data_IF_689976196097
#
_entry.id   IF_689976196097
#
_cell.length_a   1.000
_cell.length_b   1.000
_cell.length_c   1.000
_cell.angle_alpha   90.00
_cell.angle_beta   90.00
_cell.angle_gamma   90.00
#
_symmetry.space_group_name_H-M   'P 1'
#
loop_
_entity.id
_entity.type
_entity.pdbx_description
1 polymer ?
#
# COMPACT_ATOMS: atom_id res chain seq x y z
N UNK A 1 0.34 -5.98 -25.89
CA UNK A 1 0.70 -5.40 -24.63
C UNK A 1 -0.38 -4.68 -24.64
N UNK A 2 -0.54 -4.48 -23.07
CA UNK A 2 -1.80 -3.87 -22.81
C UNK A 2 -1.60 -2.35 -22.50
N UNK A 3 -2.44 -1.30 -22.88
CA UNK A 3 -1.80 0.30 -22.13
C UNK A 3 -3.55 0.85 -21.77
N UNK A 4 -3.38 1.59 -21.09
CA UNK A 4 -4.35 2.44 -20.63
C UNK A 4 -4.07 4.45 -19.91
N UNK A 5 -4.22 4.80 -20.99
CA UNK A 5 -3.70 6.28 -20.17
C UNK A 5 -5.39 6.79 -19.49
N UNK A 6 -5.30 7.33 -18.41
CA UNK A 6 -6.52 8.05 -17.80
C UNK A 6 -6.19 9.02 -17.08
N UNK A 7 -7.34 9.61 -16.15
CA UNK A 7 -7.27 10.41 -14.74
C UNK A 7 -8.01 9.33 -13.65
N UNK A 8 -7.01 9.39 -12.80
CA UNK A 8 -7.84 9.54 -11.15
C UNK A 8 -7.83 10.41 -10.64
N UNK A 9 -9.03 10.59 -9.64
CA UNK A 9 -9.72 11.37 -8.58
C UNK A 9 -8.58 11.30 -7.23
N UNK A 10 -8.32 10.05 -7.39
CA UNK A 10 -6.76 10.12 -5.99
C UNK A 10 -5.71 8.60 -6.35
N UNK A 11 -5.35 8.39 -5.05
CA UNK A 11 -4.46 7.06 -5.02
C UNK A 11 -5.28 6.06 -4.83
N UNK A 12 -6.67 6.13 -4.32
CA UNK A 12 -7.37 4.55 -3.87
C UNK A 12 -8.24 4.68 -5.64
N UNK A 13 -8.23 5.66 -6.20
CA UNK A 13 -9.06 5.45 -7.25
C UNK A 13 -8.19 5.04 -8.77
N UNK A 14 -7.03 5.21 -8.40
CA UNK A 14 -5.93 5.10 -9.20
C UNK A 14 -5.58 3.47 -9.23
N UNK A 15 -5.59 2.90 -8.53
CA UNK A 15 -5.35 1.61 -7.62
C UNK A 15 -6.61 0.54 -8.23
N UNK A 16 -7.87 1.04 -8.03
CA UNK A 16 -8.75 0.84 -8.60
C UNK A 16 -9.33 0.54 -9.96
N UNK A 17 -8.81 1.46 -10.41
CA UNK A 17 -8.61 1.64 -11.94
C UNK A 17 -7.49 0.70 -12.27
N UNK A 18 -6.30 0.64 -11.59
CA UNK A 18 -5.48 -0.20 -12.33
C UNK A 18 -5.85 -1.83 -11.47
N UNK A 19 -6.78 -2.45 -10.65
CA UNK A 19 -7.39 -3.83 -10.86
C UNK A 19 -8.35 -3.90 -12.30
N UNK A 20 -8.55 -3.19 -12.24
CA UNK A 20 -9.99 -3.11 -13.10
C UNK A 20 -9.23 -3.45 -14.78
N UNK A 21 -7.93 -2.47 -15.34
CA UNK A 21 -6.88 -2.80 -15.93
C UNK A 21 -6.52 -4.46 -16.12
N UNK A 22 -5.99 -4.31 -15.17
CA UNK A 22 -5.22 -5.50 -15.29
C UNK A 22 -6.34 -6.81 -15.27
N UNK A 23 -7.19 -6.78 -14.87
CA UNK A 23 -8.07 -8.15 -14.55
C UNK A 23 -9.62 -7.86 -16.15
N UNK A 24 -9.25 -7.41 -16.53
CA UNK A 24 -10.67 -6.87 -17.52
C UNK A 24 -10.11 -5.92 -19.01
N UNK A 25 -9.01 -5.67 -19.14
CA UNK A 25 -8.52 -5.18 -20.25
C UNK A 25 -8.89 -5.96 -21.43
N UNK A 26 -9.50 -5.19 -22.82
CA UNK A 26 -9.65 -6.26 -23.56
C UNK A 26 -8.45 -7.06 -24.55
N UNK A 27 -7.59 -6.50 -24.26
CA UNK A 27 -6.17 -6.72 -24.82
C UNK A 27 -5.72 -7.72 -24.27
N UNK A 28 -5.45 -7.70 -22.87
CA UNK A 28 -5.01 -8.64 -22.07
C UNK A 28 -5.76 -9.80 -21.59
N UNK A 29 -7.16 -9.42 -21.93
CA UNK A 29 -7.72 -10.96 -21.57
C UNK A 29 -8.10 -11.45 -23.59
N UNK A 30 -8.05 -10.61 -24.97
CA UNK A 30 -7.81 -11.35 -25.58
C UNK A 30 -6.60 -12.49 -25.72
N UNK A 31 -5.49 -12.06 -25.19
CA UNK A 31 -4.23 -12.54 -24.82
C UNK A 31 -4.06 -13.40 -24.52
N UNK A 32 -5.11 -14.37 -23.02
CA UNK A 32 -4.97 -14.86 -21.99
C UNK A 32 -3.74 -14.31 -21.20
N UNK A 33 -3.57 -12.74 -20.91
CA UNK A 33 -3.27 -12.53 -20.13
C UNK A 33 -3.36 -11.44 -18.85
N UNK A 34 -5.06 -11.59 -19.32
CA UNK A 34 -5.40 -10.80 -17.35
C UNK A 34 -4.65 -11.10 -16.22
N UNK A 35 -4.98 -10.40 -15.32
CA UNK A 35 -4.77 -10.88 -13.86
C UNK A 35 -5.50 -11.17 -13.28
N UNK A 36 -5.59 -12.19 -12.56
CA UNK A 36 -6.47 -12.64 -11.32
C UNK A 36 -6.43 -11.60 -9.99
N UNK A 37 -7.55 -10.96 -9.84
CA UNK A 37 -7.54 -10.07 -8.48
C UNK A 37 -7.85 -11.31 -7.07
N UNK A 38 -6.73 -11.32 -6.71
CA UNK A 38 -6.89 -12.04 -5.37
C UNK A 38 -7.62 -12.03 -4.05
N UNK A 39 -7.30 -10.35 -4.09
CA UNK A 39 -7.76 -9.60 -2.92
C UNK A 39 -8.04 -8.29 -3.20
N UNK A 40 -8.70 -7.27 -2.94
CA UNK A 40 -9.36 -5.92 -2.97
C UNK A 40 -10.15 -5.92 -1.52
N UNK A 41 -9.79 -5.16 -0.66
CA UNK A 41 -10.95 -4.89 0.53
C UNK A 41 -9.77 -3.83 1.18
N UNK A 42 -10.68 -3.27 2.06
CA UNK A 42 -9.63 -2.03 3.45
C UNK A 42 -9.39 -2.68 4.45
N UNK A 43 -10.24 -4.48 5.08
CA UNK A 43 -10.26 -4.92 6.13
C UNK A 43 -10.31 -6.49 5.98
N UNK A 44 -9.29 -6.70 5.23
CA UNK A 44 -8.63 -8.27 4.17
C UNK A 44 -9.62 -9.05 5.46
N UNK A 45 -8.66 -9.14 6.45
CA UNK A 45 -9.00 -10.15 7.45
C UNK A 45 -10.27 -10.40 8.28
N UNK A 46 -11.01 -11.64 8.61
CA UNK A 46 -12.42 -11.89 9.30
C UNK A 46 -12.27 -11.59 10.65
N UNK A 47 -12.78 -11.15 11.65
CA UNK A 47 -11.96 -10.97 12.87
C UNK A 47 -13.58 -11.58 13.80
N UNK A 48 -13.28 -12.56 14.50
CA UNK A 48 -14.46 -13.05 15.52
C UNK A 48 -15.46 -11.94 16.38
N UNK A 49 -16.75 -12.01 16.04
CA UNK A 49 -17.52 -11.11 17.14
C UNK A 49 -17.01 -11.52 18.76
N UNK A 50 -16.46 -10.51 19.29
CA UNK A 50 -16.49 -10.84 20.99
C UNK A 50 -17.65 -10.87 21.85
N UNK A 51 -19.01 -10.25 21.03
CA UNK A 51 -20.11 -10.03 22.25
C UNK A 51 -20.95 -8.99 22.68
N UNK A 52 -19.23 -7.87 22.91
CA UNK A 52 -19.18 -6.46 22.91
C UNK A 52 -17.84 -6.39 22.80
N UNK A 53 -18.15 -4.45 22.59
CA UNK A 53 -16.72 -4.03 23.14
C UNK A 53 -16.72 -3.47 24.23
N UNK A 54 -15.82 -4.45 25.01
CA UNK A 54 -15.41 -4.55 26.35
C UNK A 54 -13.62 -5.36 26.08
N UNK A 55 -12.65 -5.51 25.35
CA UNK A 55 -11.63 -6.20 25.91
C UNK A 55 -9.99 -6.02 26.05
N UNK A 56 -9.42 -6.15 26.59
CA UNK A 56 -7.92 -5.97 26.58
C UNK A 56 -7.45 -7.43 26.70
N UNK A 57 -5.86 -6.95 25.81
CA UNK A 57 -4.41 -8.31 26.03
C UNK A 57 -3.32 -7.17 26.87
N UNK A 58 -3.43 -7.74 28.28
CA UNK A 58 -2.30 -7.27 28.95
C UNK A 58 -0.67 -6.94 27.88
N UNK A 59 -0.93 -7.87 27.08
CA UNK A 59 0.54 -8.20 26.50
C UNK A 59 1.10 -9.15 28.03
N UNK A 60 2.74 -10.15 27.62
CA UNK A 60 3.09 -10.82 28.18
C UNK A 60 2.88 -10.68 30.17
N UNK A 61 2.69 -10.71 31.07
CA UNK A 61 2.31 -11.37 31.82
C UNK A 61 1.77 -10.82 33.27
N UNK A 62 0.73 -9.42 32.85
CA UNK A 62 0.00 -9.45 34.31
C UNK A 62 -1.06 -9.23 35.00
N UNK A 63 -1.85 -9.54 35.64
CA UNK A 63 -3.45 -10.36 35.25
C UNK A 63 -4.47 -9.45 36.11
N UNK A 64 -4.65 -7.94 35.78
CA UNK A 64 -5.21 -7.13 36.17
C UNK A 64 -6.04 -6.31 34.49
N UNK A 65 -7.13 -7.16 34.23
CA UNK A 65 -8.03 -6.29 33.36
C UNK A 65 -8.62 -5.06 33.89
N UNK A 66 -8.53 -4.20 32.95
CA UNK A 66 -9.34 -2.79 33.45
C UNK A 66 -10.83 -3.31 33.49
N UNK A 67 -11.41 -3.04 34.54
CA UNK A 67 -12.97 -3.45 35.31
C UNK A 67 -13.58 -2.75 33.69
N UNK A 68 -13.46 -1.73 33.41
CA UNK A 68 -14.01 -1.51 31.75
C UNK A 68 -13.65 -2.53 30.68
N UNK A 69 -12.77 -3.15 30.87
CA UNK A 69 -12.37 -3.82 29.77
C UNK A 69 -12.18 -5.57 30.07
N UNK A 70 -13.48 -5.68 30.48
CA UNK A 70 -13.31 -7.57 31.08
C UNK A 70 -12.91 -8.65 30.61
N UNK A 71 -13.31 -8.41 29.21
CA UNK A 71 -13.13 -9.28 27.99
C UNK A 71 -11.65 -9.87 27.37
N UNK A 72 -11.31 -11.07 26.95
CA UNK A 72 -10.32 -11.45 26.34
C UNK A 72 -10.38 -10.74 24.82
N UNK A 73 -9.05 -10.00 24.45
CA UNK A 73 -9.32 -10.29 22.91
C UNK A 73 -9.80 -11.42 22.11
N UNK A 74 -10.20 -11.18 20.55
CA UNK A 74 -11.29 -11.75 19.83
C UNK A 74 -10.01 -12.64 19.38
N UNK A 75 -10.33 -13.91 19.29
CA UNK A 75 -9.50 -14.76 18.62
C UNK A 75 -9.27 -14.39 17.29
N UNK A 76 -8.24 -15.10 16.40
CA UNK A 76 -7.70 -14.33 15.06
C UNK A 76 -7.23 -13.15 14.73
N UNK A 77 -7.06 -12.47 15.69
CA UNK A 77 -5.81 -11.51 15.62
C UNK A 77 -4.53 -11.65 15.65
N UNK A 78 -3.97 -11.78 14.66
CA UNK A 78 -2.77 -12.73 14.49
C UNK A 78 -1.43 -11.80 13.80
N UNK A 79 -1.48 -10.29 14.12
CA UNK A 79 -0.58 -9.54 13.52
C UNK A 79 0.61 -8.81 14.06
N UNK A 80 1.43 -8.85 13.72
CA UNK A 80 3.09 -8.27 13.87
C UNK A 80 2.84 -6.84 13.15
N UNK A 81 2.62 -5.56 14.07
CA UNK A 81 3.08 -4.18 13.39
C UNK A 81 1.63 -3.38 13.54
N UNK A 82 0.86 -2.31 13.26
CA UNK A 82 0.28 -1.63 13.18
C UNK A 82 -0.93 -1.82 12.36
N UNK A 83 -2.26 -2.03 12.80
CA UNK A 83 -3.36 -2.77 12.31
C UNK A 83 -4.80 -1.98 12.43
N UNK A 84 -5.66 -1.67 11.85
CA UNK A 84 -6.76 -1.11 11.96
C UNK A 84 -8.10 -2.74 12.03
N UNK A 85 -8.66 -2.47 13.24
CA UNK A 85 -9.78 -2.88 13.35
C UNK A 85 -11.37 -2.61 12.80
N UNK A 86 -12.19 -3.35 12.57
CA UNK A 86 -13.55 -2.31 12.40
C UNK A 86 -14.84 -3.35 12.76
N UNK A 87 -15.56 -3.19 13.44
CA UNK A 87 -16.72 -3.98 14.09
C UNK A 87 -17.90 -2.97 13.30
N UNK A 88 -19.08 -3.68 12.72
CA UNK A 88 -20.35 -3.02 11.98
C UNK A 88 -21.46 -4.13 12.78
N UNK A 89 -22.62 -2.99 12.28
CA UNK A 89 -23.64 -4.05 12.78
C UNK A 89 -24.74 -3.25 13.45
N UNK A 90 -25.48 -3.70 14.16
CA UNK A 90 -26.73 -2.73 14.82
C UNK A 90 -26.56 -3.15 16.65
N UNK A 91 -26.87 -1.62 16.91
CA UNK A 91 -27.44 -1.34 18.30
C UNK A 91 -28.83 -0.71 18.94
N UNK A 92 -28.96 -1.55 19.57
CA UNK A 92 -30.46 -1.49 20.34
C UNK A 92 -30.40 -0.96 21.64
N UNK A 93 -31.48 0.43 21.18
CA UNK A 93 -31.35 1.81 22.01
C UNK A 93 -32.93 1.27 22.93
N UNK A 94 -32.94 1.17 23.91
CA UNK A 94 -34.24 1.03 25.06
C UNK A 94 -34.97 1.86 25.19
N UNK A 95 -34.49 3.06 24.73
CA UNK A 95 -35.61 4.36 24.69
C UNK A 95 -34.77 5.70 23.98
N UNK A 96 -36.08 6.47 23.56
CA UNK A 96 -35.15 7.41 22.96
C UNK A 96 -35.15 8.57 23.55
N UNK A 97 -33.81 9.43 23.61
CA UNK A 97 -33.60 10.68 24.81
C UNK A 97 -31.78 10.56 24.04
N UNK A 98 -31.54 11.60 25.36
CA UNK A 98 -30.24 11.89 25.32
C UNK A 98 -29.39 10.92 25.66
N UNK A 99 -28.12 10.27 24.87
CA UNK A 99 -27.02 9.85 24.64
C UNK A 99 -25.54 9.93 25.21
N UNK A 100 -25.24 9.62 26.18
CA UNK A 100 -23.00 9.98 25.73
C UNK A 100 -23.15 8.30 25.92
N UNK A 101 -21.83 8.63 25.14
CA UNK A 101 -20.64 7.85 24.77
C UNK A 101 -19.14 7.78 25.84
N UNK A 102 -19.21 6.56 25.73
CA UNK A 102 -17.63 6.80 26.57
C UNK A 102 -16.76 5.75 25.71
N UNK A 103 -15.74 5.89 24.87
CA UNK A 103 -14.88 5.40 24.32
C UNK A 103 -13.34 5.22 25.08
N UNK A 104 -13.13 4.03 25.38
CA UNK A 104 -11.75 3.49 26.11
C UNK A 104 -10.64 3.24 24.82
N UNK A 105 -9.45 3.33 24.38
CA UNK A 105 -8.82 2.73 23.08
C UNK A 105 -7.32 2.80 24.11
N UNK A 106 -6.65 1.91 23.57
CA UNK A 106 -5.20 1.40 23.37
C UNK A 106 -4.51 1.18 22.24
N UNK A 107 -4.53 1.86 21.14
CA UNK A 107 -4.59 3.49 21.06
C UNK A 107 -5.68 4.19 20.45
N UNK A 108 -6.40 4.08 19.38
CA UNK A 108 -7.56 5.01 19.03
C UNK A 108 -8.45 4.45 18.62
N UNK A 109 -9.58 5.22 18.25
CA UNK A 109 -11.13 4.78 18.75
C UNK A 109 -12.14 5.69 18.02
N UNK A 110 -13.37 5.47 16.82
CA UNK A 110 -14.56 6.37 16.67
C UNK A 110 -14.98 5.39 16.55
N UNK A 111 -16.41 6.01 16.99
CA UNK A 111 -17.49 5.54 17.07
C UNK A 111 -18.75 6.60 16.36
N UNK A 112 -19.28 5.72 14.83
CA UNK A 112 -20.26 6.41 14.06
C UNK A 112 -21.83 5.68 14.79
N UNK A 113 -22.67 6.26 14.67
CA UNK A 113 -24.03 5.69 14.64
C UNK A 113 -24.66 6.42 13.55
N UNK A 114 -25.56 5.16 12.47
CA UNK A 114 -26.19 5.74 11.29
C UNK A 114 -25.43 6.55 10.76
N UNK A 115 -24.21 5.82 10.34
CA UNK A 115 -23.19 6.77 9.84
C UNK A 115 -22.56 7.94 10.07
N UNK A 116 -22.92 8.71 11.28
CA UNK A 116 -22.77 9.92 12.13
C UNK A 116 -21.62 9.51 13.02
N UNK A 117 -20.60 10.20 12.84
CA UNK A 117 -19.41 10.41 14.13
C UNK A 117 -19.69 10.99 14.89
N UNK A 118 -19.93 9.99 16.55
CA UNK A 118 -20.42 10.65 17.62
C UNK A 118 -19.64 11.06 18.50
N UNK A 119 -18.73 10.09 18.01
CA UNK A 119 -16.98 10.04 19.30
C UNK A 119 -15.89 9.67 18.64
N UNK A 120 -15.13 10.11 19.00
CA UNK A 120 -13.62 9.70 18.56
C UNK A 120 -12.12 9.93 19.78
N UNK A 121 -11.55 9.28 19.89
CA UNK A 121 -10.31 9.04 20.60
C UNK A 121 -9.11 9.07 19.73
N UNK A 122 -8.18 10.30 19.73
CA UNK A 122 -6.99 9.93 18.89
C UNK A 122 -6.01 10.23 19.18
N UNK A 123 -6.21 9.40 21.31
CA UNK A 123 -4.70 9.12 21.90
C UNK A 123 -4.81 8.37 22.85
N UNK A 124 -4.40 7.05 23.44
CA UNK A 124 -4.70 6.65 24.06
C UNK A 124 -4.85 6.55 25.79
N UNK A 125 -6.49 6.35 25.88
CA UNK A 125 -7.05 6.74 27.26
C UNK A 125 -7.47 5.86 28.29
N UNK A 126 -6.82 4.40 27.41
CA UNK A 126 -6.94 2.99 28.63
C UNK A 126 -7.20 3.54 29.98
N UNK A 127 -8.69 3.39 30.46
CA UNK A 127 -8.75 3.66 32.27
C UNK A 127 -9.83 2.97 32.79
N UNK A 128 -9.81 2.33 34.20
CA UNK A 128 -10.37 1.55 35.24
C UNK A 128 -12.09 2.16 34.89
N UNK A 129 -12.32 3.76 34.27
CA UNK A 129 -13.96 3.94 34.60
C UNK A 129 -13.74 4.72 33.76
N UNK A 130 -15.16 4.84 33.15
CA UNK A 130 -15.91 5.79 31.83
C UNK A 130 -15.54 7.35 32.24
N UNK A 131 -15.39 7.50 31.22
CA UNK A 131 -15.93 9.49 31.13
C UNK A 131 -16.47 9.79 29.69
N UNK A 132 -16.90 10.66 29.75
CA UNK A 132 -17.76 11.14 28.36
C UNK A 132 -16.68 11.28 27.61
N UNK A 133 -17.08 10.85 26.04
CA UNK A 133 -16.18 11.30 25.03
C UNK A 133 -17.38 11.95 23.83
N UNK A 134 -16.85 13.04 23.35
CA UNK A 134 -17.25 13.65 22.21
C UNK A 134 -19.21 14.23 23.00
N UNK A 135 -19.83 15.06 22.38
CA UNK A 135 -20.91 15.37 22.83
C UNK A 135 -22.06 14.23 23.21
N UNK A 136 -22.97 14.75 24.32
CA UNK A 136 -24.28 13.66 24.00
C UNK A 136 -25.11 14.21 22.86
N UNK A 137 -25.61 12.51 22.52
CA UNK A 137 -26.31 12.72 21.23
C UNK A 137 -27.56 12.13 21.60
N UNK A 138 -28.98 12.97 20.58
CA UNK A 138 -30.35 12.49 20.53
C UNK A 138 -30.74 11.64 19.94
N UNK A 139 -30.84 10.36 20.38
CA UNK A 139 -31.10 9.14 19.66
C UNK A 139 -32.81 8.71 19.74
N UNK A 140 -33.42 7.62 18.75
CA UNK A 140 -34.54 7.19 18.78
C UNK A 140 -34.33 5.84 20.02
N UNK A 141 -35.64 5.51 20.27
CA UNK A 141 -35.42 3.59 20.39
C UNK A 141 -35.74 3.29 19.12
N UNK A 142 -35.10 1.78 19.30
CA UNK A 142 -34.75 0.65 18.34
C UNK A 142 -33.62 0.74 17.87
N UNK A 143 -33.23 -0.17 16.73
CA UNK A 143 -31.98 -0.57 16.10
C UNK A 143 -31.11 0.38 15.45
N UNK A 144 -30.59 0.97 15.58
CA UNK A 144 -29.62 1.84 14.85
C UNK A 144 -27.93 0.79 14.39
N UNK A 145 -27.71 1.58 13.36
CA UNK A 145 -26.63 1.18 12.84
C UNK A 145 -25.07 1.48 13.50
N UNK A 146 -24.58 0.59 13.93
CA UNK A 146 -23.01 1.28 14.62
C UNK A 146 -21.85 0.57 13.80
N UNK A 147 -20.95 1.52 14.26
CA UNK A 147 -19.51 1.50 13.43
C UNK A 147 -18.49 1.86 14.31
N UNK A 148 -17.98 0.93 14.88
CA UNK A 148 -16.61 0.93 15.65
C UNK A 148 -15.00 0.69 14.98
N UNK A 149 -14.30 1.77 15.13
CA UNK A 149 -13.33 1.26 13.84
C UNK A 149 -11.92 1.93 14.89
N UNK A 150 -11.12 1.36 14.81
CA UNK A 150 -9.55 1.24 16.01
C UNK A 150 -8.67 0.83 15.22
N UNK A 151 -7.87 1.83 15.83
CA UNK A 151 -5.83 1.46 15.31
C UNK A 151 -5.08 1.59 16.73
N UNK A 152 -4.02 0.82 16.49
CA UNK A 152 -3.67 0.38 17.32
C UNK A 152 -1.91 0.16 16.70
N UNK A 153 -0.92 0.23 17.69
CA UNK A 153 0.20 -0.24 17.17
C UNK A 153 1.01 -1.51 17.09
N UNK A 154 0.16 -2.22 18.04
CA UNK A 154 0.30 -3.82 18.68
C UNK A 154 -1.06 -4.43 19.13
N UNK A 155 -0.64 -5.68 18.40
CA UNK A 155 -1.95 -6.70 19.22
C UNK A 155 -1.21 -6.85 20.82
N UNK A 156 0.28 -6.86 21.16
CA UNK A 156 0.17 -6.90 22.69
C UNK A 156 -0.10 -5.53 23.36
N UNK A 157 -1.03 -5.58 24.11
CA UNK A 157 -1.07 -4.48 25.03
C UNK A 157 -2.49 -3.52 24.55
N UNK A 158 -2.99 -4.15 23.89
CA UNK A 158 -4.08 -3.87 22.60
C UNK A 158 -5.67 -3.69 23.62
N UNK A 159 -5.94 -2.76 23.63
CA UNK A 159 -7.36 -2.83 24.44
C UNK A 159 -8.48 -1.77 23.85
N UNK A 160 -9.71 -2.04 24.10
CA UNK A 160 -10.89 -0.93 23.67
C UNK A 160 -12.12 -0.87 24.66
N UNK A 161 -12.83 -0.50 24.68
CA UNK A 161 -14.68 -0.24 25.38
C UNK A 161 -15.21 0.29 25.22
N UNK A 162 -16.57 0.15 24.55
CA UNK A 162 -17.80 1.15 24.38
C UNK A 162 -18.32 1.35 25.64
N UNK A 163 -18.66 2.38 26.58
CA UNK A 163 -19.68 2.55 26.84
C UNK A 163 -20.74 3.44 26.71
N UNK A 164 -21.88 3.54 27.50
CA UNK A 164 -22.49 4.39 27.41
C UNK A 164 -23.39 5.42 28.40
N UNK A 165 -23.80 5.96 28.42
CA UNK A 165 -24.83 6.51 29.67
C UNK A 165 -26.44 6.93 28.67
N UNK A 166 -27.77 6.14 29.08
CA UNK A 166 -28.87 6.08 28.87
C UNK A 166 -29.32 7.18 29.38
N UNK A 167 -30.46 7.61 28.33
CA UNK A 167 -31.28 8.45 29.11
C UNK A 167 -31.69 7.89 30.35
N UNK A 168 -31.49 9.12 31.71
CA UNK A 168 -31.93 8.91 32.80
C UNK A 168 -31.13 8.16 34.10
N UNK A 169 -29.44 7.62 32.97
CA UNK A 169 -29.07 7.11 33.60
C UNK A 169 -28.00 7.86 34.60
N UNK A 170 -27.27 7.55 35.98
CA UNK A 170 -26.50 8.56 36.70
C UNK A 170 -24.84 8.32 36.20
N UNK A 171 -24.79 7.16 36.05
CA UNK A 171 -23.37 7.09 36.19
C UNK A 171 -23.13 6.03 33.90
N UNK A 172 -21.69 5.90 33.51
CA UNK A 172 -21.88 5.40 32.12
C UNK A 172 -21.58 3.72 32.71
N UNK A 173 -21.68 3.26 31.80
CA UNK A 173 -21.56 1.63 32.03
C UNK A 173 -21.13 0.65 30.45
N UNK A 174 -20.45 0.04 30.54
CA UNK A 174 -20.17 -0.86 29.42
C UNK A 174 -21.57 -1.38 28.75
N UNK A 175 -21.56 -1.18 27.01
CA UNK A 175 -22.45 -1.59 26.52
C UNK A 175 -22.62 -3.44 27.09
N UNK A 176 -23.73 -3.62 27.28
CA UNK A 176 -24.28 -4.98 27.13
C UNK A 176 -24.46 -5.92 25.80
N UNK A 177 -24.01 -7.19 25.90
CA UNK A 177 -23.82 -7.74 24.48
C UNK A 177 -25.05 -8.08 23.62
N UNK A 178 -26.07 -8.41 25.11
CA UNK A 178 -27.94 -8.34 24.39
C UNK A 178 -27.96 -6.78 23.45
N UNK A 179 -27.18 -5.73 23.57
CA UNK A 179 -27.63 -4.76 22.68
C UNK A 179 -27.05 -4.29 21.44
N UNK A 180 -26.29 -5.69 21.37
CA UNK A 180 -25.22 -6.00 19.88
C UNK A 180 -26.15 -6.84 19.15
N UNK A 181 -26.70 -6.47 18.23
CA UNK A 181 -26.83 -7.82 17.11
C UNK A 181 -26.37 -7.93 15.36
N UNK A 182 -26.55 -8.73 14.70
CA UNK A 182 -25.98 -8.54 13.41
C UNK A 182 -24.23 -8.20 13.45
N UNK A 183 -23.50 -8.25 13.74
CA UNK A 183 -21.97 -7.53 14.36
C UNK A 183 -21.22 -8.33 13.73
N UNK A 184 -20.45 -7.63 12.66
CA UNK A 184 -19.23 -8.74 12.26
C UNK A 184 -17.64 -7.79 12.77
N UNK A 185 -17.18 -8.44 12.33
CA UNK A 185 -15.49 -8.24 12.64
C UNK A 185 -15.03 -8.44 11.71
N UNK A 186 -13.58 -7.23 11.49
CA UNK A 186 -12.60 -7.21 10.63
C UNK A 186 -11.36 -6.69 10.86
N UNK A 187 -10.38 -7.07 10.34
CA UNK A 187 -9.11 -6.12 10.54
C UNK A 187 -8.20 -6.08 9.17
N UNK A 188 -7.12 -5.60 9.50
CA UNK A 188 -6.34 -4.92 8.25
C UNK A 188 -4.96 -4.00 8.92
N UNK A 189 -4.21 -3.99 7.45
CA UNK A 189 -2.89 -3.47 8.00
C UNK A 189 -3.40 -1.67 8.54
N UNK A 190 -2.62 -1.13 9.35
CA UNK A 190 -2.61 0.52 9.17
C UNK A 190 -1.14 0.72 9.15
N UNK A 191 -0.66 2.18 8.39
CA UNK A 191 0.80 2.61 8.63
C UNK A 191 1.21 3.21 9.60
N UNK A 192 0.64 3.67 10.50
CA UNK A 192 1.33 3.96 11.99
C UNK A 192 -0.16 3.53 12.91
N UNK A 193 0.58 3.80 13.74
CA UNK A 193 -0.32 3.66 15.43
C UNK A 193 -1.30 4.11 15.74
N UNK A 194 -0.95 5.77 15.26
CA UNK A 194 -1.26 6.48 16.25
C UNK A 194 -2.10 7.89 15.02
N UNK A 195 -3.59 7.51 14.22
CA UNK A 195 -3.82 8.38 13.59
C UNK A 195 -4.46 9.91 14.55
N UNK A 196 -3.96 10.53 13.92
CA UNK A 196 -4.67 11.83 14.14
C UNK A 196 -6.58 12.14 13.88
N UNK A 197 -7.53 12.72 14.17
CA UNK A 197 -8.40 12.79 13.91
C UNK A 197 -8.58 12.54 12.24
N UNK A 198 -8.32 13.66 11.57
CA UNK A 198 -7.58 14.19 10.27
C UNK A 198 -7.62 12.64 9.21
N UNK A 199 -6.85 12.08 10.03
CA UNK A 199 -6.15 11.18 9.53
C UNK A 199 -7.26 9.46 9.49
N UNK A 200 -7.75 9.32 10.56
CA UNK A 200 -8.43 8.23 10.79
C UNK A 200 -9.72 7.54 9.68
N UNK A 201 -10.05 8.78 9.14
CA UNK A 201 -10.55 8.32 7.71
C UNK A 201 -10.20 7.90 6.62
N UNK A 202 -8.83 8.57 6.59
CA UNK A 202 -8.07 8.06 5.51
C UNK A 202 -7.20 6.81 5.89
N UNK A 203 -6.83 6.55 7.09
CA UNK A 203 -6.20 5.18 7.39
C UNK A 203 -7.42 4.20 7.18
N UNK A 204 -8.67 4.07 7.74
CA UNK A 204 -9.40 2.97 7.50
C UNK A 204 -9.93 3.19 6.37
N UNK A 205 -10.08 3.94 5.28
CA UNK A 205 -10.19 3.79 3.83
C UNK A 205 -9.01 2.91 3.12
N UNK A 206 -7.84 3.26 3.52
CA UNK A 206 -6.31 2.33 2.65
C UNK A 206 -6.84 0.97 2.70
N UNK A 207 -6.88 0.49 1.68
CA UNK A 207 -6.70 -0.88 0.68
C UNK A 207 -5.63 -1.62 1.04
N UNK A 208 -5.72 -3.08 1.09
CA UNK A 208 -4.97 -3.81 0.36
C UNK A 208 -4.78 -4.61 -0.49
N UNK A 209 -4.37 -4.99 -1.75
CA UNK A 209 -4.68 -5.47 -2.77
C UNK A 209 -3.60 -6.98 -2.91
N UNK A 210 -4.06 -8.36 -3.30
CA UNK A 210 -3.25 -9.25 -4.13
C UNK A 210 -3.42 -9.36 -5.55
N UNK A 211 -2.89 -9.93 -6.38
CA UNK A 211 -2.92 -10.17 -7.82
C UNK A 211 -2.16 -10.91 -8.46
N UNK A 212 -2.44 -11.99 -9.00
CA UNK A 212 -1.84 -12.88 -9.62
C UNK A 212 -1.73 -12.50 -11.44
N UNK A 213 -0.66 -12.66 -12.01
CA UNK A 213 -0.38 -12.84 -13.04
C UNK A 213 -0.17 -14.45 -13.82
N UNK A 214 -0.53 -14.22 -15.03
CA UNK A 214 -0.63 -15.61 -15.76
C UNK A 214 0.66 -16.24 -16.14
N UNK A 215 1.84 -14.98 -16.98
CA UNK A 215 2.45 -15.27 -17.93
C UNK A 215 2.30 -15.12 -19.14
N UNK A 216 2.91 -15.13 -19.91
CA UNK A 216 2.91 -15.25 -21.62
C UNK A 216 2.04 -16.32 -21.81
N UNK A 217 2.27 -17.66 -21.42
CA UNK A 217 1.85 -19.14 -21.69
C UNK A 217 0.53 -18.91 -21.01
N UNK A 218 -0.40 -18.21 -20.08
CA UNK A 218 -0.82 -18.86 -18.94
C UNK A 218 -0.36 -20.05 -18.08
N UNK A 219 0.34 -20.04 -17.74
CA UNK A 219 0.93 -21.45 -16.69
C UNK A 219 1.80 -20.81 -15.43
N UNK A 220 2.28 -19.41 -16.05
CA UNK A 220 3.03 -18.71 -14.82
C UNK A 220 2.22 -18.15 -13.49
N UNK A 221 2.52 -18.31 -12.34
CA UNK A 221 1.96 -18.00 -10.98
C UNK A 221 2.85 -16.90 -10.53
N UNK A 222 2.22 -15.06 -10.55
CA UNK A 222 3.38 -13.87 -10.99
C UNK A 222 2.41 -13.14 -9.46
N UNK A 223 3.13 -13.13 -8.32
CA UNK A 223 2.18 -12.52 -7.26
C UNK A 223 2.68 -11.25 -6.77
N UNK A 224 2.08 -10.48 -6.81
CA UNK A 224 1.98 -9.31 -6.03
C UNK A 224 1.38 -8.80 -5.01
N UNK A 225 1.58 -8.03 -4.22
CA UNK A 225 0.88 -7.36 -2.90
C UNK A 225 1.14 -6.21 -3.29
N UNK A 226 0.01 -4.97 -3.04
CA UNK A 226 0.49 -3.72 -2.62
C UNK A 226 -0.97 -3.65 -1.71
N UNK A 227 -0.41 -1.99 -1.12
CA UNK A 227 -1.51 -1.27 -0.20
C UNK A 227 -1.66 0.17 -0.27
N UNK A 228 -2.53 0.65 -0.36
CA UNK A 228 -2.24 2.33 0.27
C UNK A 228 -1.84 2.52 1.58
N UNK A 229 -1.28 3.78 1.62
CA UNK A 229 -1.15 4.04 2.59
C UNK A 229 -1.06 5.87 2.65
N UNK A 230 -2.35 6.21 3.42
CA UNK A 230 -2.83 7.64 3.74
C UNK A 230 -2.46 7.94 5.24
N UNK A 231 -2.26 9.44 4.80
CA UNK A 231 -1.93 10.34 5.96
C UNK A 231 -2.30 11.84 5.63
N UNK A 232 -3.42 12.60 5.74
CA UNK A 232 -4.27 14.02 6.23
C UNK A 232 -2.94 15.45 6.61
N UNK A 233 -2.48 14.85 7.60
CA UNK A 233 -1.61 15.50 8.37
C UNK A 233 -0.59 15.27 7.80
N UNK A 234 0.17 14.58 7.72
CA UNK A 234 1.83 13.93 6.55
C UNK A 234 1.55 14.47 4.81
N UNK A 235 0.72 14.72 5.13
CA UNK A 235 -0.41 14.77 3.15
C UNK A 235 1.00 14.17 2.14
N UNK A 236 0.51 12.34 2.43
CA UNK A 236 1.28 11.55 1.62
C UNK A 236 0.00 10.80 1.56
N UNK A 237 -0.23 10.23 0.32
CA UNK A 237 -1.29 9.45 0.18
C UNK A 237 -0.94 8.11 -0.72
N UNK A 238 0.31 7.63 -0.45
CA UNK A 238 0.52 6.50 -1.24
C UNK A 238 0.53 5.20 -1.59
N UNK A 239 1.24 4.94 -2.66
CA UNK A 239 0.86 2.96 -2.95
C UNK A 239 2.35 2.58 -2.57
N UNK A 240 2.49 1.43 -1.71
CA UNK A 240 3.20 0.44 -1.49
C UNK A 240 2.85 -0.67 -2.21
N UNK A 241 4.47 -1.54 -2.98
CA UNK A 241 4.32 -2.33 -3.23
C UNK A 241 5.02 -3.22 -3.47
N UNK A 242 5.24 -4.82 -2.94
CA UNK A 242 6.06 -5.76 -2.97
C UNK A 242 5.54 -6.91 -4.09
N UNK A 243 6.61 -7.52 -4.22
CA UNK A 243 6.72 -8.85 -5.12
C UNK A 243 6.02 -10.21 -4.07
N UNK A 244 5.35 -11.22 -4.32
CA UNK A 244 5.93 -12.11 -3.31
C UNK A 244 5.76 -13.90 -4.06
N UNK A 245 5.90 -14.38 -3.11
CA UNK A 245 5.79 -16.06 -3.77
C UNK A 245 4.79 -17.35 -4.31
N UNK A 246 3.52 -16.35 -3.68
CA UNK A 246 2.70 -16.99 -2.91
C UNK A 246 1.54 -15.98 -2.98
N UNK A 247 0.40 -16.75 -2.44
CA UNK A 247 -0.74 -16.75 -1.85
C UNK A 247 -1.23 -17.09 -0.64
N UNK A 248 -1.55 -16.22 0.43
CA UNK A 248 -2.25 -16.90 1.86
C UNK A 248 -3.16 -16.22 2.11
N UNK A 249 -4.72 -16.49 2.00
CA UNK A 249 -5.87 -15.92 2.26
C UNK A 249 -5.95 -15.61 3.60
N UNK A 250 -5.68 -16.14 4.81
CA UNK A 250 -5.26 -15.77 6.26
C UNK A 250 -3.93 -14.75 6.59
N UNK A 251 -3.24 -14.15 5.82
CA UNK A 251 -2.12 -13.18 5.67
C UNK A 251 -2.51 -11.99 5.57
N UNK A 252 -1.91 -10.79 5.96
CA UNK A 252 -1.47 -9.55 5.78
C UNK A 252 -0.70 -9.80 4.51
N UNK A 253 -0.60 -8.13 3.80
CA UNK A 253 0.31 -8.13 2.83
C UNK A 253 1.92 -8.26 3.31
N UNK A 254 2.33 -8.18 4.24
CA UNK A 254 3.56 -8.57 4.57
C UNK A 254 4.08 -9.94 5.38
N UNK A 255 3.20 -10.95 5.49
CA UNK A 255 3.25 -12.28 5.45
C UNK A 255 2.50 -13.11 4.90
N UNK A 256 2.97 -12.30 3.47
CA UNK A 256 2.51 -13.42 2.35
C UNK A 256 3.80 -14.21 1.98
N UNK A 257 3.61 -15.27 1.77
CA UNK A 257 4.85 -16.34 1.15
C UNK A 257 5.74 -15.73 0.37
N UNK A 258 6.94 -15.59 1.01
CA UNK A 258 8.67 -14.88 -0.13
C UNK A 258 8.04 -13.44 0.25
N UNK A 259 7.44 -12.91 0.98
CA UNK A 259 7.56 -11.49 0.82
C UNK A 259 8.28 -10.45 1.05
N UNK A 260 8.61 -9.78 -0.41
CA UNK A 260 9.49 -9.09 -0.37
C UNK A 260 9.52 -7.65 0.18
N UNK A 261 10.44 -7.21 0.37
CA UNK A 261 10.28 -5.64 0.80
C UNK A 261 9.11 -4.67 0.37
N UNK A 262 9.13 -3.25 0.71
CA UNK A 262 8.12 -2.54 0.45
C UNK A 262 8.91 -1.16 -0.50
N UNK A 263 8.32 -1.14 -1.76
CA UNK A 263 8.42 0.00 -2.52
C UNK A 263 7.64 1.02 -2.25
N UNK A 264 7.92 2.13 -2.35
CA UNK A 264 6.35 3.26 -2.13
C UNK A 264 6.60 4.31 -3.41
N UNK A 265 5.32 4.11 -4.29
CA UNK A 265 5.10 5.07 -5.37
C UNK A 265 4.41 6.46 -4.60
N UNK A 266 4.85 7.33 -4.49
CA UNK A 266 4.54 8.49 -4.12
C UNK A 266 3.29 9.39 -4.70
N UNK A 267 2.47 8.75 -4.16
CA UNK A 267 1.07 9.83 -5.09
C UNK A 267 0.32 10.64 -3.63
N UNK A 268 -0.72 11.33 -4.24
CA UNK A 268 -1.33 12.27 -3.25
C UNK A 268 -2.92 12.16 -3.65
N UNK A 269 -3.84 12.84 -2.79
CA UNK A 269 -5.10 12.82 -3.22
C UNK A 269 -5.90 14.03 -3.73
N UNK A 270 -5.38 13.97 -5.45
CA UNK A 270 -5.99 14.93 -6.01
C UNK A 270 -6.07 14.31 -7.54
N UNK A 271 -6.54 15.00 -8.78
CA UNK A 271 -6.59 14.24 -10.23
C UNK A 271 -5.40 14.03 -10.31
N UNK A 272 -5.35 12.41 -10.45
CA UNK A 272 -3.67 11.78 -11.20
C UNK A 272 -3.87 11.72 -12.92
N UNK A 273 -3.27 11.87 -13.75
CA UNK A 273 -2.83 11.48 -14.80
C UNK A 273 -2.24 10.47 -14.86
N UNK A 274 -2.41 9.18 -15.47
CA UNK A 274 -1.85 8.15 -15.36
C UNK A 274 -1.43 7.15 -16.97
N UNK A 275 -0.29 6.24 -16.91
CA UNK A 275 -0.31 5.67 -17.71
C UNK A 275 0.00 4.16 -17.38
N UNK A 276 -1.01 3.10 -17.99
CA UNK A 276 -1.20 1.83 -16.86
C UNK A 276 -0.55 1.15 -18.06
N UNK A 277 0.49 0.19 -18.43
CA UNK A 277 1.06 -0.36 -19.02
C UNK A 277 1.01 -2.40 -18.53
N UNK A 278 0.74 -3.34 -19.33
CA UNK A 278 0.86 -4.23 -18.46
C UNK A 278 0.73 -5.23 -20.12
N UNK A 279 1.23 -6.68 -19.60
CA UNK A 279 1.43 -8.38 -20.09
C UNK A 279 1.07 -9.48 -18.95
N UNK A 280 1.11 -10.37 -19.21
CA UNK A 280 0.76 -11.42 -18.73
C UNK A 280 1.69 -11.31 -17.51
N UNK A 281 3.05 -10.91 -17.43
CA UNK A 281 4.01 -11.51 -16.63
C UNK A 281 4.63 -10.29 -16.02
N UNK A 282 4.33 -8.63 -16.57
CA UNK A 282 4.47 -7.82 -15.40
C UNK A 282 3.25 -6.49 -15.70
N UNK A 283 3.43 -5.28 -14.90
CA UNK A 283 2.95 -4.50 -15.11
C UNK A 283 3.62 -3.20 -14.80
N UNK A 284 3.39 -2.31 -15.53
CA UNK A 284 4.16 -0.26 -15.08
C UNK A 284 2.95 0.42 -14.95
N UNK A 285 3.43 1.23 -13.67
CA UNK A 285 2.38 2.25 -13.95
C UNK A 285 3.28 3.78 -13.57
N UNK A 286 2.66 4.63 -15.01
CA UNK A 286 3.39 5.81 -14.58
C UNK A 286 2.37 6.88 -14.05
N UNK A 287 2.33 7.92 -13.35
CA UNK A 287 1.60 8.70 -12.51
C UNK A 287 2.59 10.19 -12.53
N UNK A 288 1.67 10.72 -13.18
CA UNK A 288 1.51 12.76 -13.05
C UNK A 288 1.20 12.95 -11.64
N UNK A 289 2.21 13.22 -10.96
CA UNK A 289 1.05 14.07 -9.39
C UNK A 289 2.41 15.44 -9.09
N UNK A 290 1.05 16.46 -9.58
CA UNK A 290 1.63 17.72 -9.58
C UNK A 290 3.04 17.87 -11.02
N UNK A 291 3.61 18.22 -10.54
CA UNK A 291 4.93 18.42 -11.46
C UNK A 291 6.27 17.43 -11.34
N UNK A 292 5.83 16.21 -10.50
CA UNK A 292 6.83 14.95 -10.45
C UNK A 292 6.06 13.72 -10.78
N UNK A 293 6.60 12.76 -11.46
CA UNK A 293 6.11 11.48 -11.91
C UNK A 293 6.47 10.21 -10.40
N UNK A 294 5.39 9.91 -10.13
CA UNK A 294 5.58 8.54 -9.91
C UNK A 294 5.47 7.42 -10.60
N UNK A 295 6.25 6.21 -10.05
CA UNK A 295 6.79 5.06 -11.19
C UNK A 295 6.17 3.60 -9.83
N UNK A 296 5.86 2.67 -10.35
CA UNK A 296 5.78 1.70 -9.83
C UNK A 296 5.75 0.35 -11.35
N UNK A 297 6.75 -0.85 -10.51
CA UNK A 297 7.14 -1.77 -11.55
C UNK A 297 6.54 -2.84 -10.76
N UNK A 298 6.00 -3.94 -11.16
CA UNK A 298 5.60 -5.48 -10.62
C UNK A 298 5.54 -6.50 -11.68
N UNK A 299 6.55 -7.40 -11.37
CA UNK A 299 6.28 -8.70 -12.26
C UNK A 299 7.76 -9.38 -12.77
N UNK A 300 7.86 -10.40 -13.56
CA UNK A 300 8.93 -10.36 -14.11
C UNK A 300 10.22 -9.77 -14.74
N UNK A 301 11.57 -10.21 -14.75
CA UNK A 301 11.80 -9.44 -15.88
C UNK A 301 12.52 -9.87 -16.97
N UNK A 302 13.08 -9.58 -17.61
CA UNK A 302 13.80 -10.53 -18.45
C UNK A 302 15.09 -10.82 -18.37
N UNK A 303 14.98 -12.27 -17.65
CA UNK A 303 15.85 -13.02 -17.21
C UNK A 303 17.17 -13.33 -18.28
N UNK A 304 18.48 -12.79 -17.75
CA UNK A 304 19.76 -13.92 -18.93
C UNK A 304 20.34 -15.43 -18.72
N UNK A 305 19.47 -15.97 -17.11
CA UNK A 305 19.76 -17.49 -17.16
C UNK A 305 18.83 -17.93 -17.56
N UNK A 306 18.64 -19.19 -17.56
CA UNK A 306 17.73 -20.14 -18.01
C UNK A 306 16.62 -20.27 -16.39
N UNK A 307 15.31 -20.48 -17.34
CA UNK A 307 13.86 -20.67 -15.83
C UNK A 307 15.02 -21.83 -14.81
N UNK A 308 15.56 -23.09 -15.77
CA UNK A 308 15.95 -23.70 -14.29
C UNK A 308 17.17 -23.26 -13.40
N UNK A 309 17.58 -22.09 -14.22
CA UNK A 309 18.67 -21.49 -12.87
C UNK A 309 18.13 -20.38 -12.34
N UNK A 310 17.14 -19.28 -12.85
CA UNK A 310 16.67 -18.14 -12.48
C UNK A 310 14.90 -18.38 -12.67
N UNK A 311 14.53 -19.26 -11.53
CA UNK A 311 13.13 -20.02 -11.64
C UNK A 311 11.87 -18.73 -11.16
N UNK A 312 12.03 -17.91 -10.38
CA UNK A 312 11.57 -16.64 -10.16
C UNK A 312 11.92 -15.39 -10.42
N UNK A 313 11.95 -14.70 -11.61
CA UNK A 313 12.83 -13.36 -11.84
C UNK A 313 12.14 -12.31 -11.59
N UNK A 314 11.41 -12.18 -10.71
CA UNK A 314 10.44 -11.21 -10.25
C UNK A 314 11.26 -10.20 -9.59
N UNK A 315 10.66 -8.88 -9.99
CA UNK A 315 11.14 -7.39 -9.38
C UNK A 315 9.99 -6.90 -8.82
N UNK A 316 9.95 -6.02 -7.90
CA UNK A 316 9.50 -4.89 -7.12
C UNK A 316 9.95 -3.59 -7.47
N UNK A 317 9.10 -2.47 -8.13
CA UNK A 317 9.75 -0.94 -8.12
C UNK A 317 8.83 -0.48 -7.94
N UNK A 318 9.18 0.98 -7.32
CA UNK A 318 8.71 2.38 -7.26
C UNK A 318 9.72 3.58 -7.12
N UNK A 319 9.02 4.39 -7.26
CA UNK A 319 9.41 6.15 -7.07
C UNK A 319 10.23 6.43 -5.77
N UNK A 320 10.30 5.33 -4.94
CA UNK A 320 10.70 5.91 -3.09
C UNK A 320 10.99 4.47 -2.48
N UNK A 321 12.24 4.65 -1.58
CA UNK A 321 12.68 3.59 -0.65
C UNK A 321 11.80 3.62 0.72
N UNK A 322 11.02 5.06 0.59
CA UNK A 322 10.28 4.94 2.13
C UNK A 322 8.82 5.81 1.96
N UNK A 323 8.01 5.46 2.70
CA UNK A 323 7.17 6.19 2.61
C UNK A 323 7.22 7.58 2.71
N UNK A 324 7.08 8.21 2.39
CA UNK A 324 7.48 10.02 2.22
C UNK A 324 6.31 10.62 1.07
N UNK A 325 6.37 12.11 1.84
CA UNK A 325 5.37 13.28 0.71
C UNK A 325 5.83 13.16 -0.08
N UNK A 326 5.32 12.96 -1.88
CA UNK A 326 5.12 13.31 -2.92
C UNK A 326 6.09 14.74 -3.26
N UNK A 327 6.02 15.37 -2.66
CA UNK A 327 6.94 16.73 -2.80
C UNK A 327 8.31 16.51 -2.55
N UNK A 328 8.73 15.32 -1.76
CA UNK A 328 10.05 15.57 -0.85
C UNK A 328 11.56 15.38 -2.27
N UNK A 329 11.95 16.28 -2.30
CA UNK A 329 13.03 16.71 -3.23
C UNK A 329 14.19 15.85 -2.75
N UNK A 330 14.53 14.84 -2.44
CA UNK A 330 15.55 14.07 -2.12
C UNK A 330 16.27 12.99 -2.71
N UNK A 331 17.27 12.52 -2.96
CA UNK A 331 17.64 11.01 -3.69
C UNK A 331 16.62 10.02 -3.26
N UNK A 332 16.03 9.70 -2.32
CA UNK A 332 14.72 8.81 -2.28
C UNK A 332 13.95 9.02 -3.05
N UNK A 333 13.16 9.92 -3.93
CA UNK A 333 12.58 10.30 -4.51
C UNK A 333 12.98 10.54 -6.12
N UNK A 334 12.90 8.85 -6.69
CA UNK A 334 13.59 8.61 -7.95
C UNK A 334 12.81 7.56 -8.52
N UNK A 335 12.84 6.51 -9.09
CA UNK A 335 12.20 5.98 -10.10
C UNK A 335 12.46 4.76 -10.27
N UNK A 336 11.46 3.72 -10.49
CA UNK A 336 12.09 2.10 -10.58
C UNK A 336 13.59 1.96 -11.15
N UNK A 337 13.50 2.20 -12.40
CA UNK A 337 14.38 2.32 -13.60
C UNK A 337 15.78 3.51 -13.13
N UNK A 338 15.96 4.44 -12.16
CA UNK A 338 17.25 5.30 -11.61
C UNK A 338 16.48 5.22 -10.21
N UNK A 339 16.86 3.91 -9.95
CA UNK A 339 16.90 3.63 -7.96
C UNK A 339 17.50 4.74 -6.97
N UNK A 340 17.03 5.21 -6.46
CA UNK A 340 17.86 5.90 -5.45
C UNK A 340 17.20 5.37 -3.98
N UNK A 341 17.98 5.83 -2.58
CA UNK A 341 17.50 6.14 -1.77
C UNK A 341 18.58 6.69 -0.12
N UNK A 342 18.54 6.51 1.00
CA UNK A 342 19.29 6.90 2.09
C UNK A 342 20.67 6.02 2.03
N UNK A 343 21.77 6.36 2.44
CA UNK A 343 22.50 5.29 2.46
C UNK A 343 23.12 4.42 3.58
N UNK A 344 22.20 3.40 2.99
CA UNK A 344 21.94 2.31 3.87
C UNK A 344 21.68 1.05 2.49
N UNK A 345 22.59 -0.47 3.14
CA UNK A 345 22.42 -1.67 2.17
C UNK A 345 20.79 -2.33 2.02
N UNK A 346 20.33 -1.86 3.20
CA UNK A 346 18.84 -2.68 2.78
C UNK A 346 17.64 -1.87 2.51
N UNK A 347 17.64 -0.82 2.49
CA UNK A 347 16.84 0.02 1.63
C UNK A 347 16.79 0.35 0.43
N UNK A 348 16.19 0.45 -0.91
CA UNK A 348 16.11 0.97 -2.12
C UNK A 348 14.67 0.97 -2.95
N UNK A 349 14.49 1.83 -3.82
CA UNK A 349 13.68 2.21 -4.79
C UNK A 349 12.92 0.72 -5.40
N UNK A 350 13.94 0.14 -5.80
CA UNK A 350 13.97 -1.14 -6.57
C UNK A 350 14.65 -2.52 -5.84
N UNK A 351 14.15 -3.76 -6.18
CA UNK A 351 14.02 -4.95 -5.33
C UNK A 351 13.76 -6.05 -6.43
N UNK A 352 14.56 -7.03 -6.46
CA UNK A 352 14.91 -8.11 -7.13
C UNK A 352 14.75 -9.57 -6.13
N UNK A 353 14.09 -10.63 -6.63
CA UNK A 353 14.55 -11.85 -5.94
C UNK A 353 15.43 -12.49 -6.11
N UNK A 354 16.75 -13.02 -5.22
CA UNK A 354 17.30 -14.04 -5.86
C UNK A 354 17.13 -15.00 -5.57
N UNK A 355 17.58 -16.37 -6.33
CA UNK A 355 17.62 -18.19 -6.44
C UNK A 355 17.66 -18.08 -4.60
N UNK A 356 18.18 -18.04 -4.34
CA UNK A 356 18.17 -18.38 -2.38
C UNK A 356 17.53 -17.75 -1.74
N UNK A 357 16.11 -16.97 -2.51
CA UNK A 357 15.16 -16.56 -1.71
C UNK A 357 15.12 -14.83 -0.95
N UNK A 358 16.33 -14.32 -1.12
CA UNK A 358 17.19 -13.12 -0.53
C UNK A 358 16.59 -12.23 -1.88
N UNK A 359 16.53 -10.72 -0.80
CA UNK A 359 16.06 -9.49 -2.09
C UNK A 359 17.37 -9.13 -2.35
N UNK A 360 17.40 -8.87 -3.40
CA UNK A 360 18.95 -7.90 -3.96
C UNK A 360 18.00 -6.37 -3.98
N UNK A 361 18.90 -5.54 -3.50
CA UNK A 361 18.16 -4.41 -3.36
C UNK A 361 19.32 -3.59 -4.40
N UNK A 362 18.49 -2.71 -5.06
CA UNK A 362 18.88 -1.62 -6.13
C UNK A 362 19.09 -0.16 -6.09
N UNK A 363 20.18 0.58 -5.98
CA UNK A 363 19.98 1.97 -6.03
C UNK A 363 21.45 2.59 -6.75
N UNK A 364 21.45 3.52 -7.60
CA UNK A 364 22.48 4.12 -8.05
C UNK A 364 23.38 5.12 -8.03
N UNK A 365 24.77 4.64 -7.92
CA UNK A 365 25.81 5.50 -7.24
C UNK A 365 25.41 6.71 -6.67
N UNK A 366 25.16 7.95 -7.65
CA UNK A 366 25.15 9.05 -7.38
C UNK A 366 23.96 9.26 -6.31
N UNK A 367 23.41 8.55 -5.44
CA UNK A 367 22.50 8.63 -4.80
C UNK A 367 22.97 8.37 -3.44
N UNK A 368 23.51 6.94 -3.80
CA UNK A 368 23.81 6.14 -2.25
C UNK A 368 24.46 5.24 -2.79
N UNK A 369 26.12 4.61 -2.47
CA UNK A 369 26.96 3.83 -3.00
C UNK A 369 26.52 2.41 -2.02
N UNK A 370 25.65 1.94 -0.98
CA UNK A 370 25.40 1.41 -0.03
C UNK A 370 24.94 -0.12 -0.69
N UNK A 371 23.94 -0.03 -1.41
CA UNK A 371 23.25 -1.29 -1.98
C UNK A 371 24.22 -1.80 -3.17
N UNK A 372 24.58 -3.58 -3.28
CA UNK A 372 25.24 -3.83 -4.05
C UNK A 372 24.43 -3.82 -5.21
N UNK A 373 23.40 -3.54 -5.53
CA UNK A 373 22.34 -3.66 -6.79
C UNK A 373 22.48 -2.36 -7.94
N UNK A 374 22.51 -2.51 -8.92
CA UNK A 374 22.55 -1.28 -9.59
C UNK A 374 21.85 -1.35 -11.02
N UNK A 375 21.37 -0.49 -11.62
CA UNK A 375 21.08 0.14 -12.82
C UNK A 375 21.63 0.43 -13.95
N UNK A 376 22.14 -0.54 -14.98
CA UNK A 376 22.44 0.61 -16.02
C UNK A 376 21.84 0.83 -16.89
N UNK A 377 22.51 1.70 -17.70
CA UNK A 377 23.10 2.84 -17.51
C UNK A 377 23.16 4.26 -16.49
N UNK A 378 22.18 3.96 -15.64
CA UNK A 378 22.22 5.21 -14.77
C UNK A 378 23.03 4.75 -13.82
N UNK A 379 23.60 3.87 -13.58
CA UNK A 379 24.76 3.51 -12.23
C UNK A 379 25.91 4.76 -12.67
N UNK A 380 25.86 4.99 -14.14
CA UNK A 380 27.58 5.84 -14.48
C UNK A 380 27.02 7.29 -15.04
N UNK A 381 26.06 7.63 -14.74
CA UNK A 381 25.55 9.11 -14.92
C UNK A 381 26.06 9.45 -16.35
N UNK A 382 25.65 7.85 -17.24
CA UNK A 382 25.74 8.41 -18.76
C UNK A 382 24.90 9.73 -19.08
N UNK A 383 24.97 10.76 -19.60
CA UNK A 383 24.78 11.45 -20.00
C UNK A 383 24.39 11.66 -21.49
N UNK A 384 23.84 10.53 -22.15
CA UNK A 384 23.53 10.58 -23.70
C UNK A 384 23.04 11.72 -24.21
N UNK A 385 23.52 12.16 -25.31
CA UNK A 385 22.89 12.83 -26.31
C UNK A 385 21.90 12.14 -27.61
N UNK A 386 21.51 13.31 -27.89
CA UNK A 386 20.81 12.64 -29.63
C UNK A 386 22.45 12.17 -30.08
N UNK A 387 22.02 11.71 -31.41
CA UNK A 387 22.85 11.02 -32.48
C UNK A 387 23.06 12.60 -33.26
N UNK A 388 23.64 12.94 -33.90
CA UNK A 388 24.00 14.02 -34.78
C UNK A 388 23.41 14.37 -35.71
N UNK A 389 22.49 13.58 -36.22
CA UNK A 389 21.48 13.90 -36.63
C UNK A 389 20.23 14.23 -35.99
N UNK A 390 20.62 14.20 -34.49
CA UNK A 390 19.37 14.20 -33.88
C UNK A 390 18.43 13.08 -32.88
N UNK A 391 18.55 12.42 -33.69
CA UNK A 391 17.92 10.77 -33.29
C UNK A 391 18.17 10.45 -31.56
N UNK A 392 17.23 9.87 -30.92
CA UNK A 392 17.50 8.91 -29.83
C UNK A 392 17.65 7.60 -29.72
N UNK A 393 18.83 7.32 -28.99
CA UNK A 393 19.30 6.15 -29.26
C UNK A 393 18.33 5.38 -27.35
N UNK A 394 17.69 4.36 -27.49
CA UNK A 394 17.67 3.40 -26.71
C UNK A 394 18.67 2.56 -25.67
N UNK A 395 18.48 2.61 -24.76
CA UNK A 395 19.31 1.69 -24.01
C UNK A 395 18.73 0.71 -22.98
N UNK A 396 19.05 -0.73 -23.14
CA UNK A 396 18.07 -1.57 -22.48
C UNK A 396 18.65 -0.99 -20.72
N UNK A 397 17.23 -1.18 -19.59
CA UNK A 397 17.77 -0.87 -18.49
C UNK A 397 18.46 -2.31 -17.61
N UNK A 398 19.52 -2.61 -17.23
CA UNK A 398 19.89 -3.67 -16.98
C UNK A 398 20.11 -3.64 -15.58
N UNK A 399 19.86 -4.97 -14.77
CA UNK A 399 19.88 -5.20 -13.46
C UNK A 399 21.09 -5.89 -13.24
N UNK A 400 22.52 -5.43 -12.66
CA UNK A 400 23.40 -6.47 -11.94
C UNK A 400 23.20 -5.71 -10.44
N UNK A 401 24.07 -6.87 -9.83
CA UNK A 401 24.48 -6.71 -8.46
C UNK A 401 25.69 -7.75 -8.09
N UNK A 402 26.34 -6.86 -7.47
CA UNK A 402 27.58 -7.71 -6.51
C UNK A 402 26.73 -8.94 -5.67
N UNK A 403 25.94 -9.01 -4.61
CA UNK A 403 25.48 -9.32 -3.82
C UNK A 403 24.89 -10.47 -4.09
N UNK A 404 25.42 -11.81 -2.94
CA UNK A 404 25.43 -13.56 -3.10
C UNK A 404 26.37 -14.22 -4.15
N UNK A 405 27.67 -13.05 -4.34
CA UNK A 405 28.70 -13.93 -5.87
C UNK A 405 28.45 -12.74 -6.89
N UNK A 406 27.73 -12.03 -7.38
CA UNK A 406 27.50 -10.96 -8.16
C UNK A 406 27.08 -11.90 -9.56
N UNK A 407 25.74 -11.34 -10.15
CA UNK A 407 25.43 -11.60 -11.39
C UNK A 407 25.19 -10.20 -12.17
N UNK A 408 24.90 -10.31 -13.44
CA UNK A 408 23.66 -9.77 -14.64
C UNK A 408 22.57 -10.43 -14.47
N UNK A 409 21.33 -9.88 -13.44
CA UNK A 409 20.18 -10.80 -13.61
C UNK A 409 19.36 -10.53 -15.26
N UNK A 410 19.80 -9.47 -15.44
CA UNK A 410 18.75 -9.50 -17.06
C UNK A 410 18.20 -8.07 -16.84
N UNK A 411 17.08 -7.27 -18.06
CA UNK A 411 16.66 -6.54 -18.33
C UNK A 411 15.26 -6.08 -17.46
N UNK A 412 14.56 -4.75 -17.64
CA UNK A 412 13.72 -4.21 -16.78
C UNK A 412 12.97 -4.49 -18.37
N UNK A 413 11.61 -5.59 -18.37
CA UNK A 413 11.09 -5.43 -19.82
C UNK A 413 9.98 -4.25 -20.08
N UNK A 414 10.34 -3.88 -20.79
CA UNK A 414 9.65 -2.78 -21.93
C UNK A 414 10.40 -1.73 -21.53
N UNK A 415 11.26 -1.24 -20.58
CA UNK A 415 12.09 0.00 -20.00
C UNK A 415 12.98 0.16 -20.57
N UNK A 416 13.52 1.58 -21.13
CA UNK A 416 14.91 1.85 -21.53
C UNK A 416 15.52 3.08 -20.67
N UNK A 417 16.58 2.89 -21.13
CA UNK A 417 17.07 4.66 -20.75
C UNK A 417 16.89 5.65 -21.70
N UNK A 418 16.78 6.60 -21.86
CA UNK A 418 16.89 7.90 -23.25
C UNK A 418 17.62 9.14 -22.54
N UNK A 419 18.02 10.13 -23.56
CA UNK A 419 18.56 11.23 -22.90
C UNK A 419 17.32 12.21 -22.74
N UNK A 420 17.25 12.89 -21.82
CA UNK A 420 16.84 14.13 -21.33
C UNK A 420 16.85 15.49 -22.30
N UNK A 421 17.61 15.49 -23.24
CA UNK A 421 18.39 16.20 -24.05
C UNK A 421 17.47 16.46 -25.11
N UNK A 422 17.14 17.70 -24.76
CA UNK A 422 15.74 18.59 -26.17
C UNK A 422 14.53 17.57 -26.10
N UNK A 423 14.45 16.38 -24.77
CA UNK A 423 13.61 16.00 -24.41
C UNK A 423 12.56 16.47 -23.26
N UNK A 424 11.37 16.20 -22.99
CA UNK A 424 10.46 16.23 -22.37
C UNK A 424 9.50 15.02 -21.66
N UNK A 425 8.83 14.85 -20.40
CA UNK A 425 8.04 13.88 -20.06
C UNK A 425 6.83 14.40 -20.79
N UNK A 426 5.94 12.92 -20.97
CA UNK A 426 5.11 13.06 -21.71
C UNK A 426 5.15 12.72 -23.24
N UNK A 427 6.39 13.30 -23.82
CA UNK A 427 6.73 12.88 -25.13
C UNK A 427 6.41 11.76 -25.66
N UNK A 428 6.05 11.27 -26.76
CA UNK A 428 5.74 10.20 -27.29
C UNK A 428 6.94 10.01 -28.68
N UNK A 429 7.63 9.13 -29.11
CA UNK A 429 8.33 8.78 -29.80
C UNK A 429 8.46 7.57 -30.79
N UNK A 430 8.42 7.09 -31.66
CA UNK A 430 8.39 6.26 -32.58
C UNK A 430 9.72 5.64 -33.08
N UNK A 431 10.29 4.93 -32.52
CA UNK A 431 11.60 4.16 -33.00
C UNK A 431 11.08 2.66 -33.07
N UNK A 432 11.79 2.81 -34.41
CA UNK A 432 11.78 1.18 -34.86
C UNK A 432 10.41 0.47 -35.05
N UNK A 433 9.37 1.42 -35.72
CA UNK A 433 7.67 1.00 -35.30
C UNK A 433 7.01 1.20 -34.27
N UNK A 434 7.73 1.69 -33.14
CA UNK A 434 7.40 1.03 -31.46
C UNK A 434 7.00 2.36 -30.92
N UNK A 435 6.35 2.34 -30.19
CA UNK A 435 6.00 4.05 -29.31
C UNK A 435 6.08 3.43 -27.96
N UNK A 436 7.19 4.55 -27.50
CA UNK A 436 7.67 5.29 -25.92
C UNK A 436 6.95 6.32 -25.52
N UNK A 437 6.92 5.80 -24.34
CA UNK A 437 6.09 6.95 -23.69
C UNK A 437 7.84 7.62 -22.57
N UNK A 438 8.14 9.07 -22.79
CA UNK A 438 9.42 9.50 -22.14
C UNK A 438 9.02 9.75 -20.82
N UNK A 439 9.47 9.51 -19.73
CA UNK A 439 9.67 9.93 -18.89
C UNK A 439 10.58 10.52 -17.58
N UNK A 440 10.44 11.22 -16.99
CA UNK A 440 11.62 11.72 -15.66
C UNK A 440 11.53 11.57 -14.40
N UNK A 441 12.92 10.86 -13.98
CA UNK A 441 12.98 10.14 -12.93
C UNK A 441 12.21 11.28 -11.55
N UNK A 442 11.25 10.73 -10.91
CA UNK A 442 10.77 11.80 -9.78
C UNK A 442 10.83 13.26 -10.20
N UNK A 443 11.09 14.36 -9.86
CA UNK A 443 11.50 15.32 -9.97
C UNK A 443 12.32 16.04 -10.60
N UNK A 444 13.29 15.01 -11.68
CA UNK A 444 14.39 15.65 -12.16
C UNK A 444 14.54 15.94 -13.86
N UNK A 445 14.93 16.93 -14.41
CA UNK A 445 15.29 16.69 -15.69
C UNK A 445 16.42 17.01 -16.27
N UNK A 446 17.41 16.51 -15.83
CA UNK A 446 18.45 16.27 -16.64
C UNK A 446 18.89 15.50 -17.42
N UNK A 447 19.54 15.60 -18.60
CA UNK A 447 19.75 14.60 -19.58
C UNK A 447 19.93 12.95 -19.40
N UNK A 448 20.18 12.90 -18.09
CA UNK A 448 20.68 11.52 -17.41
C UNK A 448 18.78 10.75 -16.73
N UNK A 449 18.31 11.45 -16.61
CA UNK A 449 17.29 11.18 -15.50
C UNK A 449 16.17 10.98 -16.14
N UNK A 450 15.99 10.43 -17.36
CA UNK A 450 14.64 10.00 -18.11
C UNK A 450 15.04 8.40 -18.72
N UNK A 451 13.54 8.05 -18.94
CA UNK A 451 13.35 6.53 -19.35
C UNK A 451 12.47 6.59 -20.40
N UNK A 452 12.53 5.67 -21.76
CA UNK A 452 11.26 5.59 -22.24
C UNK A 452 10.69 3.92 -21.89
N UNK A 453 9.59 4.18 -21.62
CA UNK A 453 8.41 3.22 -21.58
C UNK A 453 7.78 2.88 -22.57
N UNK A 454 7.99 1.36 -23.03
CA UNK A 454 7.15 0.98 -24.18
C UNK A 454 5.66 0.75 -24.24
N UNK A 455 5.15 1.92 -25.26
CA UNK A 455 3.92 1.42 -24.98
C UNK A 455 3.25 0.52 -26.06
N UNK A 456 3.50 0.11 -26.89
CA UNK A 456 3.41 -1.08 -28.03
C UNK A 456 4.20 -0.54 -29.46
#
# INVERSE_FOLDING_TARGET
MAVEIGTATGHIDLMNKLMVFLSTNADLVAAGQQWEILRNSNMPMPLAWPGRIAFYNNGSGVNSFPTTMPDAVPTGLNSSGNIKIRFVGKISLPSSGSYAFALLAKDQMELRIDGVLIAGVYTSNAANSFAQTGNAVTLTAGLHDIEVTFVTGSTAGIGMSLGWKKPGDASFSIIPAANYSDMTGSFGYADYANPSAADMQAVVADKTYDIKGPGLSGSDEIYMAMRTASSAQGDFYNVLSRYTTGYNENALSSQQPGAGPNTFSLMWNQEIKYWFIANGRRFIVIAKVSTTYASLYGGFILPYGLPSEIPYPIAAGASCAINARWSIQTENHSSFWNPGGYDSASVGGLYLRRTDGAADVFKNIYYSNAAPGKTYPYSGLIAFRTSPSNDYALQPVVLYSTAGGGNVWGELDGVFHISGHNNASENTLLIEGKTYLVVQSGYRTTASDYAAILLE
#
